data_IF_715367664800
#
_entry.id   IF_715367664800
#
_cell.length_a   1.000
_cell.length_b   1.000
_cell.length_c   1.000
_cell.angle_alpha   90.00
_cell.angle_beta   90.00
_cell.angle_gamma   90.00
#
_symmetry.space_group_name_H-M   'P 1'
#
loop_
_entity.id
_entity.type
_entity.pdbx_description
1 polymer ?
#
# COMPACT_ATOMS: atom_id res chain seq x y z
N UNK A 1 -8.30 -8.56 0.90
CA UNK A 1 -8.56 -10.18 1.39
C UNK A 1 -7.57 -11.39 1.00
N UNK A 2 -6.19 -10.41 0.58
CA UNK A 2 -5.20 -11.04 -0.02
C UNK A 2 -3.88 -10.68 0.49
N UNK A 3 -3.75 -9.46 1.86
CA UNK A 3 -3.13 -8.74 2.01
C UNK A 3 -2.86 -8.83 3.20
N UNK A 4 -1.96 -9.86 3.98
CA UNK A 4 -1.94 -10.59 5.35
C UNK A 4 -0.87 -9.85 6.07
N UNK A 5 0.08 -9.90 5.54
CA UNK A 5 1.52 -8.89 6.69
C UNK A 5 0.76 -8.06 7.95
N UNK A 6 0.00 -7.07 7.14
CA UNK A 6 -0.45 -5.82 8.10
C UNK A 6 -0.96 -6.48 9.15
N UNK A 7 -2.32 -7.00 8.45
CA UNK A 7 -3.15 -8.00 9.44
C UNK A 7 -2.47 -8.98 10.92
N UNK A 8 -1.46 -9.40 10.09
CA UNK A 8 -0.81 -9.86 11.04
C UNK A 8 0.19 -9.41 12.20
N UNK A 9 0.98 -8.15 11.60
CA UNK A 9 1.67 -7.58 12.36
C UNK A 9 0.28 -6.79 13.57
N UNK A 10 -0.67 -5.70 12.75
CA UNK A 10 -1.31 -5.44 14.15
C UNK A 10 -1.89 -6.56 14.96
N UNK A 11 -2.36 -7.48 14.82
CA UNK A 11 -2.96 -8.77 15.75
C UNK A 11 -1.76 -9.12 16.62
N UNK A 12 -0.38 -9.02 16.13
CA UNK A 12 0.68 -9.41 17.34
C UNK A 12 1.14 -8.06 18.18
N UNK A 13 1.19 -6.94 17.63
CA UNK A 13 0.95 -5.45 18.15
C UNK A 13 -0.04 -5.55 19.08
N UNK A 14 -1.53 -6.07 18.93
CA UNK A 14 -2.76 -5.94 20.20
C UNK A 14 -2.19 -6.91 21.37
N UNK A 15 -1.34 -8.14 21.46
CA UNK A 15 -0.92 -8.77 21.82
C UNK A 15 0.46 -8.42 22.49
N UNK A 16 0.91 -7.62 21.90
CA UNK A 16 2.44 -7.36 22.64
C UNK A 16 2.95 -6.48 23.12
N UNK A 17 1.92 -4.50 22.91
CA UNK A 17 1.97 -3.31 23.30
C UNK A 17 1.70 -3.60 24.82
N UNK A 18 2.54 -2.81 25.38
CA UNK A 18 2.53 -2.62 27.40
C UNK A 18 1.63 -1.11 26.98
N UNK A 19 0.48 -1.13 27.62
CA UNK A 19 -0.33 0.14 27.36
C UNK A 19 0.54 1.10 28.61
N UNK A 20 0.77 0.66 29.55
CA UNK A 20 1.35 1.50 30.49
C UNK A 20 2.38 2.29 29.96
N UNK A 21 3.23 1.96 29.01
CA UNK A 21 4.05 2.58 28.34
C UNK A 21 4.30 3.52 27.09
N UNK A 22 3.25 3.79 26.74
CA UNK A 22 2.52 4.80 26.01
C UNK A 22 2.37 5.97 26.93
N UNK A 23 2.84 6.98 25.66
CA UNK A 23 2.32 8.49 26.04
C UNK A 23 1.16 8.95 24.74
N UNK A 24 -0.02 8.16 25.05
CA UNK A 24 -1.01 8.65 24.02
C UNK A 24 -2.14 7.53 23.84
N UNK A 25 -3.02 7.40 22.89
CA UNK A 25 -3.62 6.79 22.76
C UNK A 25 -3.01 5.75 21.47
N UNK A 26 -3.68 4.78 20.85
CA UNK A 26 -3.64 3.96 19.61
C UNK A 26 -4.79 2.96 19.39
N UNK A 27 -5.30 3.38 18.17
CA UNK A 27 -6.43 2.77 17.21
C UNK A 27 -6.19 1.91 16.57
N UNK A 28 -5.91 0.72 16.69
CA UNK A 28 -5.64 -0.98 16.35
C UNK A 28 -6.92 -1.23 15.36
N UNK A 29 -6.71 -1.22 14.17
CA UNK A 29 -8.30 -1.71 13.08
C UNK A 29 -7.75 -3.03 12.37
N UNK A 30 -7.10 -4.53 12.69
CA UNK A 30 -6.32 -5.67 12.30
C UNK A 30 -7.11 -5.69 11.07
N UNK A 31 -8.50 -6.25 10.93
CA UNK A 31 -9.40 -6.40 9.57
C UNK A 31 -10.08 -5.86 9.32
N UNK A 32 -10.11 -4.79 8.39
CA UNK A 32 -11.72 -3.90 8.12
C UNK A 32 -12.29 -4.86 6.82
N UNK A 33 -12.31 -5.38 5.92
CA UNK A 33 -12.98 -6.00 4.70
C UNK A 33 -12.67 -7.93 5.69
N UNK A 34 -13.66 -8.09 6.26
CA UNK A 34 -13.54 -9.24 7.11
C UNK A 34 -14.29 -10.12 6.06
N UNK A 35 -15.40 -9.66 4.96
CA UNK A 35 -15.93 -10.63 4.21
C UNK A 35 -15.18 -10.87 2.97
N UNK A 36 -14.36 -10.03 2.75
CA UNK A 36 -13.54 -10.01 1.08
C UNK A 36 -12.00 -11.08 1.84
N UNK A 37 -12.11 -11.18 2.98
CA UNK A 37 -10.30 -11.87 4.16
C UNK A 37 -11.48 -13.57 3.75
N UNK A 38 -12.38 -13.73 4.30
CA UNK A 38 -12.62 -15.21 4.62
C UNK A 38 -13.65 -15.85 3.35
N UNK A 39 -13.91 -14.39 2.37
CA UNK A 39 -14.16 -15.04 1.26
C UNK A 39 -13.03 -15.73 0.33
N UNK A 40 -11.73 -15.14 0.82
CA UNK A 40 -10.52 -15.00 0.12
C UNK A 40 -10.84 -15.00 -1.41
N UNK A 41 -11.20 -13.31 -1.84
CA UNK A 41 -11.17 -12.31 -3.02
C UNK A 41 -10.22 -11.41 -2.88
N UNK A 42 -9.93 -10.89 -3.94
CA UNK A 42 -8.75 -9.89 -4.04
C UNK A 42 -9.40 -8.69 -3.19
N UNK A 43 -9.43 -7.44 -4.16
CA UNK A 43 -9.67 -6.38 -3.68
C UNK A 43 -10.75 -6.36 -3.46
N UNK A 44 -12.18 -7.23 -3.36
CA UNK A 44 -13.50 -6.24 -3.09
C UNK A 44 -14.01 -6.71 -2.01
N UNK A 45 -15.16 -6.19 -1.86
CA UNK A 45 -16.16 -6.81 -0.76
C UNK A 45 -16.85 -7.50 -1.63
N UNK A 46 -17.43 -9.09 -1.03
CA UNK A 46 -18.19 -9.84 -1.92
C UNK A 46 -19.63 -9.36 -2.12
N UNK A 47 -20.01 -8.53 -0.72
CA UNK A 47 -21.75 -8.32 -0.96
C UNK A 47 -21.73 -6.98 -2.03
N UNK A 48 -20.82 -6.61 -2.42
CA UNK A 48 -21.28 -5.42 -3.43
C UNK A 48 -20.11 -5.37 -4.69
N UNK A 49 -19.21 -5.73 -4.51
CA UNK A 49 -18.47 -5.88 -5.62
C UNK A 49 -17.69 -4.87 -5.50
N UNK A 50 -17.22 -4.12 -4.70
CA UNK A 50 -16.73 -3.11 -4.32
C UNK A 50 -15.33 -2.56 -3.43
N UNK A 51 -14.57 -1.95 -3.86
CA UNK A 51 -13.21 -2.35 -3.05
C UNK A 51 -12.93 -0.74 -2.36
N UNK A 52 -13.13 -1.23 -0.80
CA UNK A 52 -13.25 0.02 0.27
C UNK A 52 -12.32 0.97 -0.01
N UNK A 53 -10.86 0.93 -0.71
CA UNK A 53 -10.07 1.48 -0.87
C UNK A 53 -10.07 2.81 -1.71
N UNK A 54 -11.34 2.62 -2.65
CA UNK A 54 -11.90 3.70 -3.42
C UNK A 54 -13.49 4.38 -2.96
N UNK A 55 -13.76 3.89 -2.20
CA UNK A 55 -15.33 4.45 -1.96
C UNK A 55 -15.08 5.62 -0.53
N UNK A 56 -13.77 6.05 -0.47
CA UNK A 56 -14.40 6.74 0.60
C UNK A 56 -14.57 8.67 0.26
N UNK A 57 -15.34 9.21 0.74
CA UNK A 57 -15.77 9.53 2.18
C UNK A 57 -16.86 8.27 2.32
N UNK A 58 -17.25 7.27 1.31
CA UNK A 58 -18.70 6.43 1.64
C UNK A 58 -19.62 7.73 2.07
N UNK A 59 -20.83 6.35 2.10
CA UNK A 59 -22.03 7.21 2.45
C UNK A 59 -23.15 6.24 3.23
N UNK A 60 -23.70 7.13 4.20
CA UNK A 60 -24.62 6.48 4.96
C UNK A 60 -25.66 5.28 4.96
N UNK A 61 -26.40 5.38 3.66
CA UNK A 61 -27.37 5.17 3.06
C UNK A 61 -26.65 4.39 1.68
N UNK A 62 -25.39 4.04 1.29
CA UNK A 62 -24.74 3.63 0.66
C UNK A 62 -24.50 1.83 0.80
N UNK A 63 -24.01 1.37 -0.62
CA UNK A 63 -23.67 0.17 -0.45
C UNK A 63 -22.95 -0.30 0.91
N UNK A 64 -22.64 -1.53 1.20
CA UNK A 64 -22.35 -2.24 2.52
C UNK A 64 -20.66 -1.40 1.80
N UNK A 65 -20.30 -2.13 1.34
CA UNK A 65 -18.77 -1.01 1.46
C UNK A 65 -18.67 0.53 1.68
N UNK A 66 -19.42 1.57 0.87
CA UNK A 66 -19.55 2.72 0.90
C UNK A 66 -20.55 2.86 2.50
N UNK A 67 -20.81 2.16 3.23
CA UNK A 67 -21.09 2.63 4.76
C UNK A 67 -19.84 1.52 5.57
N UNK A 68 -19.23 1.20 4.87
CA UNK A 68 -17.78 0.79 6.12
C UNK A 68 -16.59 2.06 5.84
N UNK A 69 -16.78 2.60 4.43
CA UNK A 69 -15.48 4.06 4.60
C UNK A 69 -16.12 5.19 5.54
N UNK A 70 -17.91 5.28 5.36
CA UNK A 70 -18.42 6.64 6.05
C UNK A 70 -18.38 6.25 7.78
N UNK A 71 -18.29 4.76 8.02
CA UNK A 71 -18.26 4.84 9.41
C UNK A 71 -17.02 4.52 9.99
N UNK A 72 -15.95 4.25 8.98
CA UNK A 72 -14.61 4.73 9.16
C UNK A 72 -14.25 6.08 9.79
N UNK A 73 -14.55 6.88 8.49
CA UNK A 73 -14.38 8.44 8.10
C UNK A 73 -15.40 9.14 9.72
N UNK A 74 -16.26 8.89 9.76
CA UNK A 74 -16.79 9.40 11.15
C UNK A 74 -16.61 9.12 12.43
N UNK A 75 -16.24 7.69 12.53
CA UNK A 75 -15.91 7.34 13.95
C UNK A 75 -14.10 7.27 14.16
N UNK A 76 -13.39 7.28 12.84
CA UNK A 76 -11.66 7.15 13.50
C UNK A 76 -11.58 8.06 12.91
N UNK A 77 -11.66 9.11 12.35
CA UNK A 77 -11.23 10.22 11.81
C UNK A 77 -11.02 11.88 12.59
N UNK A 78 -12.10 11.70 13.40
CA UNK A 78 -12.19 12.85 14.74
C UNK A 78 -10.95 12.55 15.99
N UNK A 79 -10.92 11.01 15.98
CA UNK A 79 -9.94 10.84 16.95
C UNK A 79 -8.48 10.50 16.18
N UNK A 80 -8.29 10.49 15.37
CA UNK A 80 -6.93 10.68 14.50
C UNK A 80 -6.15 11.82 14.61
N UNK A 81 -4.91 11.74 14.98
CA UNK A 81 -3.66 13.14 14.79
C UNK A 81 -3.09 12.59 13.88
N UNK A 82 -2.85 11.05 13.68
CA UNK A 82 -2.08 10.83 12.57
C UNK A 82 -2.28 9.39 12.33
N UNK A 83 -2.65 8.51 11.14
CA UNK A 83 -3.08 7.69 10.16
C UNK A 83 -2.06 6.94 9.83
N UNK A 84 -2.14 5.55 10.00
CA UNK A 84 -1.18 4.50 9.14
C UNK A 84 -2.07 3.23 8.52
N UNK A 85 -2.05 3.20 7.36
CA UNK A 85 -3.15 2.26 6.31
C UNK A 85 -1.43 1.25 6.16
N UNK A 86 -1.95 -0.24 6.66
CA UNK A 86 -1.04 -1.03 6.15
C UNK A 86 -1.66 -2.10 4.57
N UNK A 87 -0.59 -2.46 3.95
CA UNK A 87 -1.08 -2.94 2.81
C UNK A 87 -0.32 -3.68 2.36
N UNK A 88 -0.54 -4.73 1.09
CA UNK A 88 0.46 -5.08 0.60
C UNK A 88 0.23 -5.56 -0.85
N UNK A 89 0.81 -6.71 -1.48
CA UNK A 89 0.76 -7.03 -2.66
C UNK A 89 -0.89 -8.41 -2.63
N UNK A 90 -1.21 -8.03 -3.74
CA UNK A 90 -2.30 -9.23 -4.33
C UNK A 90 -1.57 -10.22 -4.39
N UNK A 91 -2.52 -11.46 -4.52
CA UNK A 91 -2.36 -12.76 -4.63
C UNK A 91 -1.41 -12.96 -5.57
N UNK A 92 -1.34 -12.47 -6.93
CA UNK A 92 -0.35 -12.00 -7.92
C UNK A 92 0.56 -10.88 -7.98
N UNK A 93 0.69 -10.55 -7.52
CA UNK A 93 1.85 -9.22 -7.09
C UNK A 93 2.96 -9.10 -6.20
N UNK A 94 4.06 -9.23 -6.75
CA UNK A 94 4.95 -9.23 -5.88
C UNK A 94 5.47 -7.65 -5.74
N UNK A 95 5.86 -7.40 -4.67
CA UNK A 95 6.08 -5.79 -4.68
C UNK A 95 7.48 -5.57 -3.18
N UNK A 96 7.89 -4.64 -3.59
CA UNK A 96 9.06 -3.99 -3.12
C UNK A 96 8.91 -3.04 -1.56
N UNK A 97 8.95 -3.52 -0.84
CA UNK A 97 8.71 -3.10 0.72
C UNK A 97 8.66 -1.43 0.56
N UNK A 98 7.61 -0.53 0.43
CA UNK A 98 7.67 0.83 -0.01
C UNK A 98 6.55 1.71 1.00
N UNK A 99 6.72 3.21 1.22
CA UNK A 99 5.66 3.66 2.00
C UNK A 99 5.08 4.98 0.88
N UNK A 100 4.02 4.69 0.67
CA UNK A 100 3.29 6.00 0.19
C UNK A 100 3.00 7.02 1.40
N UNK A 101 3.35 8.51 0.78
CA UNK A 101 3.32 9.54 1.10
C UNK A 101 2.10 10.46 0.26
N UNK A 102 1.58 11.03 0.85
CA UNK A 102 -0.05 11.81 0.21
C UNK A 102 0.46 13.39 -0.46
N UNK A 103 0.54 13.80 -1.67
CA UNK A 103 1.08 15.01 -2.16
C UNK A 103 -0.19 15.79 -2.72
N UNK A 104 0.11 17.17 -2.57
CA UNK A 104 -1.01 17.98 -2.66
C UNK A 104 -2.25 17.81 -2.17
N UNK A 105 -2.21 17.64 -0.69
CA UNK A 105 -2.95 17.34 0.46
C UNK A 105 -2.96 18.95 1.24
N UNK A 106 -2.17 19.51 1.25
CA UNK A 106 -1.68 20.88 1.68
C UNK A 106 -0.17 20.77 2.15
N UNK A 107 0.39 21.96 2.18
CA UNK A 107 1.54 21.87 2.62
C UNK A 107 2.06 21.51 3.78
N UNK A 108 1.31 21.25 5.61
CA UNK A 108 1.32 21.27 6.34
C UNK A 108 1.20 19.73 6.23
N UNK A 109 0.49 18.97 5.99
CA UNK A 109 0.63 17.55 5.70
C UNK A 109 1.34 16.78 4.83
N UNK A 110 1.65 17.56 3.76
CA UNK A 110 2.80 16.65 3.36
C UNK A 110 4.01 16.71 3.80
N UNK A 111 4.59 17.92 4.80
CA UNK A 111 5.82 17.92 5.00
C UNK A 111 5.62 17.29 6.26
N UNK A 112 4.64 16.64 7.49
CA UNK A 112 4.52 15.69 8.30
C UNK A 112 4.48 15.04 7.95
N UNK A 113 3.71 14.26 6.72
CA UNK A 113 4.04 12.81 6.46
C UNK A 113 5.22 12.33 5.71
N UNK A 114 5.68 13.27 4.90
CA UNK A 114 6.92 12.97 4.38
C UNK A 114 8.32 12.89 5.37
N UNK A 115 7.82 13.76 6.53
CA UNK A 115 8.82 13.34 7.91
C UNK A 115 8.37 11.90 8.71
N UNK A 116 7.32 11.75 8.67
CA UNK A 116 7.05 10.53 9.42
C UNK A 116 7.25 9.22 8.53
N UNK A 117 7.51 9.41 7.10
CA UNK A 117 8.02 8.21 6.38
C UNK A 117 9.16 7.94 6.16
N UNK A 118 10.21 9.39 6.66
CA UNK A 118 11.26 9.03 6.56
C UNK A 118 11.91 8.17 7.61
N UNK A 119 10.77 8.22 8.72
CA UNK A 119 11.03 7.01 10.05
C UNK A 119 10.72 5.81 10.32
N UNK A 120 10.50 5.39 9.09
CA UNK A 120 10.22 3.63 8.86
C UNK A 120 11.48 3.22 7.86
N UNK A 121 11.74 1.95 8.16
CA UNK A 121 12.39 1.40 7.55
C UNK A 121 12.63 0.67 6.32
N UNK A 122 11.35 1.32 5.39
CA UNK A 122 11.40 0.73 3.73
C UNK A 122 12.38 1.61 3.20
N UNK A 123 12.83 0.88 2.44
CA UNK A 123 14.00 1.38 1.65
C UNK A 123 13.78 3.01 0.62
N UNK A 124 12.23 2.56 0.01
CA UNK A 124 11.73 3.55 -0.95
C UNK A 124 10.34 4.12 -0.27
N UNK A 125 10.00 5.47 -0.80
CA UNK A 125 8.98 6.78 -0.05
C UNK A 125 8.09 6.88 -1.57
N UNK A 126 7.35 6.77 -1.52
CA UNK A 126 6.96 7.54 -2.64
C UNK A 126 5.61 8.52 -2.83
N UNK A 127 5.72 9.67 -3.68
CA UNK A 127 4.53 10.28 -3.35
C UNK A 127 3.48 10.36 -4.68
N UNK A 128 2.36 9.95 -3.37
CA UNK A 128 0.66 9.82 -4.28
C UNK A 128 0.08 10.60 -4.41
N UNK A 129 -0.81 11.02 -5.45
CA UNK A 129 -1.71 11.46 -5.30
C UNK A 129 -3.03 10.96 -5.92
N UNK A 130 -3.05 10.06 -4.87
CA UNK A 130 -4.68 9.06 -5.09
C UNK A 130 -5.16 9.94 -3.77
N UNK A 131 -6.76 10.21 -4.03
CA UNK A 131 -7.25 11.17 -3.38
C UNK A 131 -8.85 10.20 -2.10
N UNK A 132 -9.00 8.78 -3.02
CA UNK A 132 -10.40 8.33 -2.51
C UNK A 132 -10.26 7.05 -1.85
N UNK A 133 -9.22 6.89 -0.85
CA UNK A 133 -8.57 5.43 -0.40
C UNK A 133 -8.10 6.50 1.05
N UNK A 134 -8.14 5.12 2.31
CA UNK A 134 -8.52 5.58 3.40
C UNK A 134 -7.40 6.98 3.80
N UNK A 135 -6.21 6.46 3.54
CA UNK A 135 -5.36 7.78 4.12
C UNK A 135 -5.47 8.71 3.05
N UNK A 136 -5.50 8.29 2.20
CA UNK A 136 -5.83 9.79 1.05
C UNK A 136 -6.20 10.55 1.37
N UNK A 137 -7.88 10.10 1.56
CA UNK A 137 -9.21 10.59 1.99
C UNK A 137 -8.28 11.66 3.42
N UNK A 138 -7.70 10.84 4.37
CA UNK A 138 -7.23 11.54 5.63
C UNK A 138 -7.22 12.44 5.52
N UNK A 139 -5.55 12.55 4.39
CA UNK A 139 -4.78 13.58 3.93
C UNK A 139 -5.56 14.68 3.42
N UNK A 140 -6.56 14.72 2.70
CA UNK A 140 -7.47 16.12 2.16
C UNK A 140 -8.56 16.39 3.42
N UNK A 141 -8.70 15.28 4.83
CA UNK A 141 -8.83 16.35 5.89
C UNK A 141 -8.20 17.35 6.65
N UNK A 142 -6.93 16.83 6.52
CA UNK A 142 -6.28 17.59 7.23
C UNK A 142 -5.14 16.47 8.62
N UNK A 143 -5.93 15.31 7.64
CA UNK A 143 -5.16 14.52 8.85
C UNK A 143 -3.74 13.39 8.42
N UNK A 144 -2.37 14.02 8.62
CA UNK A 144 -1.29 13.36 8.25
C UNK A 144 -1.55 12.02 8.50
N UNK A 145 -1.24 11.45 7.34
CA UNK A 145 -1.39 9.98 7.24
C UNK A 145 -0.44 9.07 5.82
N UNK A 146 -0.17 7.96 6.47
CA UNK A 146 1.19 7.26 5.20
C UNK A 146 -0.07 5.56 5.01
N UNK A 147 0.63 5.43 3.97
CA UNK A 147 0.10 3.91 3.21
C UNK A 147 1.37 3.07 3.04
N UNK A 148 1.33 1.83 4.07
CA UNK A 148 2.84 1.29 4.09
C UNK A 148 2.53 0.01 3.21
N UNK A 149 2.89 -0.56 2.53
CA UNK A 149 2.98 -1.83 1.68
C UNK A 149 4.24 -2.54 1.51
N UNK A 150 3.73 -3.77 2.02
CA UNK A 150 4.90 -5.37 2.18
C UNK A 150 4.53 -6.40 1.86
N UNK A 151 5.01 -7.57 1.71
CA UNK A 151 4.61 -8.58 1.27
C UNK A 151 3.88 -8.85 0.07
N UNK A 152 2.93 -9.50 -0.23
CA UNK A 152 2.49 -10.50 -1.68
C UNK A 152 2.15 -11.81 -1.99
N UNK A 153 1.51 -11.94 -3.24
CA UNK A 153 1.45 -13.20 -3.95
C UNK A 153 0.63 -13.97 -3.11
N UNK A 154 -0.13 -13.51 -2.20
CA UNK A 154 -0.90 -14.23 -1.34
C UNK A 154 -0.55 -14.98 -0.39
N UNK A 155 0.98 -14.53 0.41
CA UNK A 155 1.79 -15.19 1.56
C UNK A 155 1.87 -14.30 2.56
N UNK A 156 2.78 -14.84 3.42
CA UNK A 156 3.50 -13.91 4.84
C UNK A 156 4.80 -14.42 5.29
N UNK A 157 5.66 -13.86 5.65
CA UNK A 157 7.03 -14.40 6.53
C UNK A 157 6.20 -14.08 7.67
N UNK A 158 7.62 -14.57 8.39
CA UNK A 158 7.20 -13.67 10.24
C UNK A 158 8.19 -12.88 10.10
N UNK A 159 9.43 -12.51 9.15
CA UNK A 159 9.78 -11.57 8.84
C UNK A 159 9.44 -10.29 8.48
N UNK A 160 8.06 -10.13 7.59
CA UNK A 160 7.64 -9.28 7.03
C UNK A 160 6.59 -8.58 7.31
N UNK A 161 6.25 -9.81 8.69
CA UNK A 161 4.93 -9.17 10.05
C UNK A 161 6.12 -8.59 11.40
N UNK A 162 7.22 -8.84 11.43
CA UNK A 162 7.71 -8.37 12.01
C UNK A 162 8.42 -6.79 11.43
N UNK A 163 9.03 -6.58 10.51
CA UNK A 163 9.23 -5.20 9.82
C UNK A 163 8.24 -4.12 10.10
N UNK A 164 6.56 -4.78 9.85
CA UNK A 164 5.58 -3.76 9.64
C UNK A 164 5.24 -3.57 11.14
N UNK A 165 5.78 -4.57 12.55
CA UNK A 165 5.56 -4.40 13.60
C UNK A 165 6.71 -3.00 14.01
N UNK A 166 7.43 -3.69 13.55
CA UNK A 166 8.60 -2.52 13.78
C UNK A 166 7.84 -0.63 12.77
N UNK A 167 8.09 -1.39 11.91
CA UNK A 167 7.68 0.19 11.08
C UNK A 167 6.83 1.03 11.68
N UNK A 168 5.55 0.39 12.55
CA UNK A 168 4.38 1.09 13.18
C UNK A 168 5.11 1.32 14.39
N UNK A 169 5.96 1.48 15.32
CA UNK A 169 6.88 1.24 16.70
C UNK A 169 7.52 2.12 16.20
N UNK A 170 8.37 1.94 15.11
CA UNK A 170 8.84 3.50 14.87
C UNK A 170 8.17 4.62 14.30
N UNK A 171 7.32 4.37 13.94
CA UNK A 171 6.09 5.99 13.91
C UNK A 171 5.65 6.08 14.78
N UNK A 172 5.13 5.27 16.03
CA UNK A 172 4.67 5.94 17.25
C UNK A 172 6.15 6.60 17.98
N UNK A 173 6.80 6.19 17.80
CA UNK A 173 8.19 6.65 18.81
C UNK A 173 8.48 8.26 17.72
N UNK A 174 7.99 8.20 16.22
CA UNK A 174 8.04 9.49 15.84
C UNK A 174 6.77 10.87 16.31
N UNK A 175 5.86 9.94 16.13
CA UNK A 175 5.04 10.61 16.81
C UNK A 175 5.05 11.00 18.49
N UNK A 176 5.96 10.35 19.22
CA UNK A 176 6.11 10.55 20.87
C UNK A 176 5.58 9.85 21.59
N UNK A 177 4.42 8.85 20.76
CA UNK A 177 3.65 8.19 21.58
C UNK A 177 4.23 6.94 22.19
N UNK A 178 5.73 6.44 21.58
CA UNK A 178 6.48 5.72 22.36
C UNK A 178 8.07 6.48 22.73
N UNK A 179 8.99 5.83 23.80
CA UNK A 179 10.40 6.60 23.78
C UNK A 179 11.14 5.47 23.72
N UNK A 180 11.28 4.82 22.25
CA UNK A 180 12.92 4.08 21.74
C UNK A 180 13.11 4.38 20.69
N UNK A 181 14.51 5.04 20.83
CA UNK A 181 15.54 5.24 19.69
C UNK A 181 15.79 3.66 18.15
N UNK A 182 15.52 4.23 17.38
CA UNK A 182 15.84 3.14 16.20
C UNK A 182 16.90 4.22 15.66
N UNK A 183 18.12 3.05 14.43
CA UNK A 183 18.42 4.01 13.76
C UNK A 183 17.69 3.93 12.58
N UNK A 184 18.32 4.99 11.92
CA UNK A 184 17.37 5.92 10.32
C UNK A 184 17.87 4.45 9.35
N UNK A 185 17.40 4.87 8.42
CA UNK A 185 17.32 3.77 7.58
C UNK A 185 17.39 4.19 6.17
N UNK A 186 18.40 4.41 5.34
CA UNK A 186 18.43 5.10 4.01
C UNK A 186 17.75 4.89 3.21
N UNK A 187 16.56 6.29 2.57
CA UNK A 187 16.02 6.12 1.74
C UNK A 187 15.80 6.57 0.76
N UNK A 188 15.21 6.49 -0.93
CA UNK A 188 15.21 6.85 -2.17
C UNK A 188 13.40 6.98 -1.67
N UNK A 189 13.38 8.52 -2.09
CA UNK A 189 12.43 9.40 -2.65
C UNK A 189 11.90 8.89 -3.77
N UNK A 190 11.08 8.25 -4.62
CA UNK A 190 10.44 8.70 -5.95
C UNK A 190 9.85 9.66 -6.21
N UNK A 191 10.83 10.27 -6.89
CA UNK A 191 10.01 11.48 -7.84
C UNK A 191 9.24 11.52 -9.14
N UNK A 192 9.53 10.17 -10.01
CA UNK A 192 8.68 9.68 -11.03
C UNK A 192 8.04 8.24 -11.05
N UNK A 193 6.75 7.69 -10.98
CA UNK A 193 6.39 6.56 -11.27
C UNK A 193 6.16 6.50 -12.76
N UNK A 194 5.86 5.05 -12.74
CA UNK A 194 4.96 4.26 -14.42
C UNK A 194 4.70 3.05 -13.98
N UNK A 195 3.54 3.27 -14.25
CA UNK A 195 2.29 2.28 -13.85
C UNK A 195 1.79 1.41 -15.55
N UNK A 196 2.42 0.50 -15.84
CA UNK A 196 1.69 -0.26 -16.94
C UNK A 196 0.85 -1.16 -16.80
N UNK A 197 0.03 -0.91 -17.79
CA UNK A 197 -1.35 -1.81 -17.77
C UNK A 197 -1.09 -2.67 -18.68
N UNK A 198 -1.77 -4.12 -18.72
CA UNK A 198 -2.43 -4.80 -19.76
C UNK A 198 -3.65 -3.59 -21.42
N UNK A 199 -2.96 -3.81 -21.80
CA UNK A 199 -4.55 -3.05 -22.79
C UNK A 199 -5.19 -4.16 -23.31
N UNK A 200 -5.36 -5.61 -22.74
CA UNK A 200 -6.18 -6.15 -23.24
C UNK A 200 -6.55 -7.57 -22.18
N UNK A 201 -7.18 -8.62 -22.59
CA UNK A 201 -7.17 -9.96 -21.89
C UNK A 201 -5.64 -10.68 -22.76
N UNK A 202 -4.95 -11.32 -21.86
CA UNK A 202 -3.82 -11.40 -22.49
C UNK A 202 -2.88 -12.51 -21.56
N UNK A 203 -1.47 -12.90 -21.91
CA UNK A 203 -0.56 -13.39 -21.56
C UNK A 203 0.09 -12.61 -20.69
N UNK A 204 0.80 -12.24 -19.48
CA UNK A 204 2.03 -11.46 -19.17
C UNK A 204 3.15 -12.47 -18.82
N UNK A 205 4.36 -12.06 -19.47
CA UNK A 205 5.52 -12.85 -19.39
C UNK A 205 6.34 -11.98 -18.28
N UNK A 206 6.65 -11.61 -17.38
CA UNK A 206 7.52 -10.70 -16.23
C UNK A 206 8.90 -11.16 -16.22
N UNK A 207 9.89 -10.33 -16.71
CA UNK A 207 11.11 -10.37 -17.11
C UNK A 207 12.27 -9.44 -15.85
N UNK A 208 11.42 -8.73 -15.08
CA UNK A 208 12.20 -8.23 -13.91
C UNK A 208 11.55 -8.80 -12.33
N UNK A 209 11.91 -8.54 -11.51
CA UNK A 209 11.58 -8.68 -9.83
C UNK A 209 11.08 -7.34 -9.22
N UNK A 210 10.57 -7.58 -8.20
CA UNK A 210 10.33 -6.06 -7.29
C UNK A 210 11.24 -5.87 -6.53
N UNK A 211 11.93 -4.51 -6.16
CA UNK A 211 13.24 -3.90 -5.78
C UNK A 211 14.20 -3.89 -7.02
N UNK A 212 14.26 -4.76 -8.09
CA UNK A 212 15.65 -4.89 -9.23
C UNK A 212 15.60 -3.34 -9.46
N UNK A 213 16.52 -3.03 -9.89
CA UNK A 213 17.10 -1.73 -10.83
C UNK A 213 17.40 -1.46 -12.06
N UNK A 214 16.67 -1.50 -12.84
CA UNK A 214 16.17 -1.03 -14.18
C UNK A 214 16.95 -0.04 -15.22
N UNK A 215 17.84 -0.13 -16.21
CA UNK A 215 18.26 0.47 -16.85
C UNK A 215 17.02 1.01 -17.93
N UNK A 216 17.34 2.37 -18.82
CA UNK A 216 16.40 2.78 -19.73
C UNK A 216 16.46 1.99 -20.82
N UNK A 217 15.68 1.62 -21.13
CA UNK A 217 15.01 0.68 -22.56
C UNK A 217 15.44 -0.79 -22.57
N UNK A 218 15.76 -1.22 -20.58
CA UNK A 218 15.50 -2.50 -20.28
C UNK A 218 14.31 -3.41 -20.50
N UNK A 219 14.24 -4.67 -20.86
CA UNK A 219 12.99 -5.28 -20.62
C UNK A 219 12.60 -5.21 -19.43
N UNK A 220 11.75 -5.16 -19.42
CA UNK A 220 10.31 -5.73 -17.74
C UNK A 220 9.48 -6.61 -18.15
N UNK A 221 9.08 -6.65 -19.46
CA UNK A 221 8.46 -8.04 -19.59
C UNK A 221 7.94 -8.03 -20.95
N UNK A 222 7.26 -9.54 -21.10
CA UNK A 222 6.10 -9.32 -22.71
C UNK A 222 5.05 -9.56 -22.43
N UNK A 223 4.14 -8.72 -23.07
CA UNK A 223 2.69 -9.01 -23.11
C UNK A 223 1.67 -9.51 -24.64
N UNK A 224 1.70 -11.10 -24.43
CA UNK A 224 0.79 -11.56 -25.75
C UNK A 224 -0.67 -11.33 -25.75
N UNK A 225 -1.39 -11.33 -26.71
CA UNK A 225 -2.94 -11.18 -26.69
C UNK A 225 -3.49 -12.71 -26.72
N UNK A 226 -4.59 -13.09 -25.77
CA UNK A 226 -5.35 -14.06 -25.82
C UNK A 226 -5.46 -15.21 -27.29
N UNK A 227 -5.62 -14.60 -28.11
CA UNK A 227 -5.51 -15.13 -29.60
C UNK A 227 -4.50 -14.87 -30.45
N UNK A 228 -3.33 -14.61 -29.60
CA UNK A 228 -2.24 -14.81 -30.34
C UNK A 228 -1.46 -13.73 -31.58
N UNK A 229 -2.31 -12.89 -31.98
CA UNK A 229 -2.15 -11.77 -33.06
C UNK A 229 -1.22 -10.91 -32.55
N UNK A 230 -1.11 -10.44 -31.23
CA UNK A 230 -0.94 -9.30 -30.79
C UNK A 230 0.12 -9.91 -29.80
N UNK A 231 1.59 -8.83 -29.89
CA UNK A 231 2.50 -9.33 -28.70
C UNK A 231 3.19 -7.74 -29.00
N UNK A 232 3.58 -7.20 -27.20
CA UNK A 232 4.60 -6.47 -27.52
C UNK A 232 5.49 -6.32 -25.94
N UNK A 233 6.62 -5.55 -26.15
CA UNK A 233 7.26 -5.71 -25.11
C UNK A 233 7.10 -4.78 -24.42
N UNK A 234 7.35 -4.49 -23.20
CA UNK A 234 7.48 -3.48 -21.85
C UNK A 234 8.63 -3.33 -21.49
N UNK A 235 8.60 -1.91 -22.00
CA UNK A 235 10.65 -1.30 -21.92
C UNK A 235 10.46 -0.09 -20.87
N UNK A 236 11.35 -0.43 -20.04
CA UNK A 236 11.89 0.98 -19.11
C UNK A 236 11.81 2.27 -20.01
N UNK A 237 10.81 3.39 -19.41
CA UNK A 237 11.27 4.62 -20.29
C UNK A 237 12.37 5.27 -19.91
N UNK A 238 13.07 4.83 -18.47
CA UNK A 238 14.13 5.69 -17.82
C UNK A 238 14.57 4.65 -17.04
N UNK A 239 15.62 4.66 -16.47
CA UNK A 239 16.67 4.09 -15.22
C UNK A 239 15.63 4.22 -13.93
N UNK A 240 15.81 3.36 -12.89
CA UNK A 240 15.05 3.16 -11.73
C UNK A 240 14.64 2.18 -11.01
N UNK A 241 13.89 1.56 -10.09
CA UNK A 241 13.38 1.06 -9.62
C UNK A 241 11.87 0.15 -9.66
N UNK A 242 12.09 -1.14 -10.04
CA UNK A 242 10.60 -1.92 -9.84
C UNK A 242 10.07 -1.91 -8.45
N UNK A 243 8.73 -1.00 -8.37
CA UNK A 243 8.47 -1.22 -7.00
C UNK A 243 7.40 -2.28 -6.94
N UNK A 244 6.85 -2.62 -8.12
CA UNK A 244 6.07 -3.85 -7.78
C UNK A 244 5.88 -4.68 -9.20
N UNK A 245 5.64 -6.32 -9.48
CA UNK A 245 5.37 -6.59 -10.64
C UNK A 245 4.13 -7.61 -10.53
N UNK A 246 3.45 -7.73 -11.90
CA UNK A 246 2.46 -8.76 -11.67
C UNK A 246 3.28 -10.19 -12.08
N UNK A 247 2.73 -11.48 -11.22
CA UNK A 247 3.60 -12.46 -10.65
C UNK A 247 2.25 -13.63 -11.69
N UNK A 248 1.23 -13.19 -12.20
CA UNK A 248 0.22 -13.99 -13.07
C UNK A 248 0.24 -13.95 -14.56
N UNK A 249 -0.06 -15.03 -15.11
CA UNK A 249 0.34 -15.59 -16.15
C UNK A 249 -1.28 -14.49 -17.55
N UNK A 250 -2.10 -14.92 -16.73
CA UNK A 250 -3.57 -14.18 -16.96
C UNK A 250 -3.64 -13.12 -16.25
N UNK A 251 -3.68 -11.92 -17.62
CA UNK A 251 -4.07 -10.47 -16.76
C UNK A 251 -5.43 -10.24 -18.04
N UNK A 252 -6.29 -9.42 -17.68
CA UNK A 252 -7.22 -8.69 -18.18
C UNK A 252 -6.86 -7.22 -18.33
N UNK A 253 -7.77 -6.35 -19.47
CA UNK A 253 -7.30 -5.13 -19.55
C UNK A 253 -7.68 -4.44 -18.43
N UNK A 254 -6.46 -3.57 -18.32
CA UNK A 254 -5.80 -2.68 -17.28
C UNK A 254 -5.54 -3.35 -15.72
N UNK A 255 -5.70 -4.63 -16.22
CA UNK A 255 -5.05 -4.99 -14.67
C UNK A 255 -3.17 -4.27 -15.32
N UNK A 256 -2.33 -4.03 -13.30
CA UNK A 256 -1.46 -3.89 -13.48
C UNK A 256 -0.32 -4.83 -14.01
N UNK A 257 0.77 -4.76 -14.67
CA UNK A 257 1.59 -5.47 -15.26
C UNK A 257 3.01 -5.10 -14.39
N UNK A 258 2.89 -4.05 -13.94
CA UNK A 258 4.98 -3.62 -13.48
C UNK A 258 4.99 -2.21 -13.27
N UNK A 259 4.96 -1.81 -12.33
CA UNK A 259 5.72 -0.68 -11.57
C UNK A 259 6.93 -0.25 -11.62
N UNK A 260 7.34 0.92 -11.70
CA UNK A 260 8.93 1.19 -12.08
C UNK A 260 9.18 3.00 -11.38
N UNK A 261 10.11 3.00 -10.55
CA UNK A 261 10.33 4.50 -10.72
C UNK A 261 11.81 5.32 -10.30
N UNK A 262 11.50 6.56 -10.05
CA UNK A 262 12.71 7.06 -10.28
C UNK A 262 13.00 8.05 -9.28
N UNK A 263 13.94 8.25 -8.28
CA UNK A 263 14.48 9.80 -7.81
C UNK A 263 14.42 10.70 -8.26
#
# INVERSE_FOLDING_TARGET
GCEYVGILALQKLVETLDCATLYGQVILLPLVNSKGFFAGVKQLNPADGKNLNREFPGKADGTETQRMAWTIEKLLYPEADFLLDLHGGDWNEELAPLVFFPCGAGQKVEQETRRAAQALSVSMRVCSTARNGLYSWAAQKGIPALLLERGGNGRWTSEEVNADCEDVLRLMNHLGIRKKEFDAVPQTEIAKAVYEEAPAEGYWFPEVCAGQEVLKDELLGRWKSSDGTQNYEVRARFAGQVLYETTALGVRRNDPLVAYGTA
#
